data_IF_579165635943
#
_entry.id   IF_579165635943
#
_cell.length_a   1.000
_cell.length_b   1.000
_cell.length_c   1.000
_cell.angle_alpha   90.00
_cell.angle_beta   90.00
_cell.angle_gamma   90.00
#
_symmetry.space_group_name_H-M   'P 1'
#
loop_
_entity.id
_entity.type
_entity.pdbx_description
1 polymer ?
#
# COMPACT_ATOMS: atom_id res chain seq x y z
N UNK A 1 12.60 9.74 4.55
CA UNK A 1 12.06 8.58 5.48
C UNK A 1 10.72 7.67 5.35
N UNK A 2 11.30 6.37 4.94
CA UNK A 2 9.99 5.55 4.87
C UNK A 2 9.20 5.43 6.37
N UNK A 3 7.76 5.86 6.23
CA UNK A 3 6.91 5.90 7.07
C UNK A 3 6.27 4.53 7.03
N UNK A 4 6.31 3.83 6.35
CA UNK A 4 5.89 2.13 6.63
C UNK A 4 6.20 1.31 7.14
N UNK A 5 5.67 0.27 7.95
CA UNK A 5 6.05 -0.51 8.84
C UNK A 5 6.45 -1.73 7.96
N UNK A 6 6.90 -2.57 8.38
CA UNK A 6 7.85 -3.87 7.34
C UNK A 6 6.68 -4.46 6.98
N UNK A 7 5.27 -4.80 7.61
CA UNK A 7 4.16 -5.52 7.04
C UNK A 7 3.64 -4.66 5.81
N UNK A 8 3.51 -3.44 6.53
CA UNK A 8 3.08 -2.44 5.36
C UNK A 8 3.82 -2.75 3.72
N UNK A 9 5.21 -1.90 4.02
CA UNK A 9 6.19 -2.85 3.29
C UNK A 9 5.96 -3.69 2.01
N UNK A 10 6.21 -4.69 2.82
CA UNK A 10 5.73 -6.42 1.78
C UNK A 10 4.63 -5.90 1.16
N UNK A 11 3.74 -5.37 1.65
CA UNK A 11 1.77 -5.68 0.83
C UNK A 11 2.37 -4.43 -0.27
N UNK A 12 2.86 -3.34 0.26
CA UNK A 12 3.45 -2.67 -1.38
C UNK A 12 4.06 -3.62 -1.76
N UNK A 13 5.11 -4.37 -2.18
CA UNK A 13 5.75 -4.56 -2.46
C UNK A 13 5.22 -5.80 -3.69
N UNK A 14 3.68 -6.41 -2.73
CA UNK A 14 3.04 -7.09 -3.25
C UNK A 14 2.42 -6.75 -4.19
N UNK A 15 1.65 -5.62 -4.61
CA UNK A 15 0.72 -5.11 -5.35
C UNK A 15 1.31 -3.92 -6.22
N UNK A 16 2.84 -3.60 -6.02
CA UNK A 16 3.05 -2.61 -7.29
C UNK A 16 3.15 -2.94 -7.89
N UNK A 17 2.94 -1.53 -8.92
CA UNK A 17 2.46 -1.75 -10.42
C UNK A 17 3.53 -0.83 -10.94
N UNK A 18 4.43 0.28 -10.26
CA UNK A 18 5.21 1.09 -10.91
C UNK A 18 4.67 2.45 -10.75
N UNK A 19 3.71 2.52 -9.84
CA UNK A 19 3.36 3.84 -9.90
C UNK A 19 2.32 3.72 -8.59
N UNK A 20 2.54 5.29 -8.19
CA UNK A 20 2.14 5.09 -6.94
C UNK A 20 -0.21 5.22 -6.85
N UNK A 21 -0.65 5.94 -8.08
CA UNK A 21 -1.95 5.75 -8.16
C UNK A 21 -2.00 4.49 -8.58
N UNK A 22 -1.45 4.02 -9.25
CA UNK A 22 -1.48 2.35 -9.78
C UNK A 22 -1.70 1.24 -8.75
N UNK A 23 -0.61 1.62 -7.76
CA UNK A 23 -0.77 1.02 -6.10
C UNK A 23 -1.82 1.42 -5.51
N UNK A 24 -2.54 2.26 -5.52
CA UNK A 24 -3.70 2.61 -4.43
C UNK A 24 -4.63 2.29 -5.17
N UNK A 25 -4.71 2.12 -6.50
CA UNK A 25 -5.86 1.50 -7.07
C UNK A 25 -5.83 -0.10 -7.04
N UNK A 26 -4.77 -0.77 -6.69
CA UNK A 26 -4.30 -2.31 -6.35
C UNK A 26 -5.13 -2.48 -5.03
N UNK A 27 -4.49 -1.77 -4.12
CA UNK A 27 -5.10 -1.77 -2.81
C UNK A 27 -5.84 -1.67 -2.55
N UNK A 28 -7.19 -0.46 -3.25
CA UNK A 28 -8.38 -0.35 -3.21
C UNK A 28 -9.56 -1.58 -3.93
N UNK A 29 -9.34 -2.16 -4.95
CA UNK A 29 -9.52 -3.15 -5.10
C UNK A 29 -9.19 -4.31 -4.57
N UNK A 30 -8.33 -4.66 -3.85
CA UNK A 30 -8.29 -6.15 -3.40
C UNK A 30 -8.95 -5.51 -1.81
N UNK A 31 -8.88 -4.50 -1.40
CA UNK A 31 -9.65 -3.81 -0.15
C UNK A 31 -10.90 -4.17 -0.20
N UNK A 32 -11.66 -4.03 -1.65
CA UNK A 32 -13.26 -4.45 -1.56
C UNK A 32 -13.50 -5.50 -1.69
N UNK A 33 -12.30 -6.77 -1.89
CA UNK A 33 -12.32 -8.38 -1.82
C UNK A 33 -12.69 -8.61 -0.64
N UNK A 34 -11.86 -8.20 0.32
CA UNK A 34 -11.43 -8.58 1.66
C UNK A 34 -12.53 -9.24 2.46
N UNK A 35 -12.62 -10.69 2.93
CA UNK A 35 -13.98 -11.08 3.72
C UNK A 35 -14.02 -10.20 5.28
N UNK A 36 -15.06 -10.25 5.81
CA UNK A 36 -15.29 -9.44 7.54
C UNK A 36 -14.20 -10.29 8.40
N UNK A 37 -13.81 -11.42 7.92
CA UNK A 37 -12.66 -12.20 9.02
C UNK A 37 -11.41 -12.10 8.63
N UNK A 38 -11.08 -10.79 7.38
CA UNK A 38 -10.07 -10.75 6.81
C UNK A 38 -9.99 -9.45 7.79
N UNK A 39 -10.53 -8.73 8.87
CA UNK A 39 -9.85 -7.27 9.40
C UNK A 39 -8.71 -6.73 9.43
N UNK A 40 -7.72 -7.59 10.23
CA UNK A 40 -6.40 -7.36 10.14
C UNK A 40 -5.77 -6.79 8.95
N UNK A 41 -5.85 -7.36 7.63
CA UNK A 41 -5.38 -7.23 6.40
C UNK A 41 -5.85 -5.74 6.07
N UNK A 42 -7.24 -5.92 6.08
CA UNK A 42 -7.98 -4.95 6.25
C UNK A 42 -7.62 -3.18 6.68
N UNK A 43 -7.28 -3.46 7.98
CA UNK A 43 -7.06 -2.49 8.77
C UNK A 43 -5.15 -2.18 7.74
N UNK A 44 -4.95 -3.36 8.19
CA UNK A 44 -2.61 -2.80 7.14
C UNK A 44 -3.02 -2.24 5.98
N UNK A 45 -4.05 -2.73 5.32
CA UNK A 45 -4.29 -1.81 3.63
C UNK A 45 -4.93 -0.36 4.13
N UNK A 46 -5.72 -0.28 5.00
CA UNK A 46 -6.18 0.73 5.00
C UNK A 46 -4.80 1.85 5.52
N UNK A 47 -4.29 1.71 6.53
CA UNK A 47 -2.99 2.49 6.88
C UNK A 47 -1.98 2.50 5.67
N UNK A 48 -1.81 1.92 5.24
CA UNK A 48 -0.80 2.19 3.77
C UNK A 48 -1.45 2.98 2.64
N UNK A 49 -2.75 2.50 2.04
CA UNK A 49 -3.62 3.87 1.60
C UNK A 49 -3.43 5.00 2.10
N UNK A 50 -3.67 5.24 3.32
CA UNK A 50 -3.44 7.01 4.08
C UNK A 50 -2.37 7.32 3.79
N UNK A 51 -1.19 6.42 3.66
CA UNK A 51 0.19 6.80 3.83
C UNK A 51 0.29 7.58 2.29
N UNK A 52 -0.37 6.13 1.78
CA UNK A 52 0.29 6.24 -0.25
C UNK A 52 -0.16 7.96 -0.54
N UNK A 53 -1.89 8.19 0.13
CA UNK A 53 -2.70 9.28 -0.29
C UNK A 53 -1.91 10.58 0.34
N UNK A 54 -1.11 10.28 1.51
CA UNK A 54 -0.31 11.26 2.10
C UNK A 54 0.85 12.21 1.18
N UNK A 55 1.78 11.24 0.90
CA UNK A 55 2.69 11.74 0.01
C UNK A 55 2.45 11.76 -1.05
N UNK A 56 3.75 12.40 -1.84
CA UNK A 56 3.60 12.67 -3.52
C UNK A 56 4.15 11.41 -4.28
N UNK A 57 4.46 11.95 -5.61
CA UNK A 57 4.99 10.65 -6.50
C UNK A 57 6.49 11.14 -6.26
N UNK A 58 6.82 12.31 -6.18
CA UNK A 58 8.45 12.29 -5.46
C UNK A 58 9.00 11.24 -4.58
N UNK A 59 8.19 11.55 -3.52
CA UNK A 59 8.46 10.14 -2.03
C UNK A 59 8.26 9.04 -2.34
N UNK A 60 6.92 8.81 -3.07
CA UNK A 60 7.19 7.39 -3.66
C UNK A 60 7.97 6.87 -4.39
N UNK A 61 8.44 7.76 -4.94
CA UNK A 61 9.86 7.40 -6.15
C UNK A 61 11.07 6.91 -5.43
N UNK A 62 11.22 7.38 -3.88
CA UNK A 62 12.37 7.93 -3.20
C UNK A 62 12.06 6.34 -2.28
N UNK A 63 11.10 5.53 -2.19
CA UNK A 63 10.86 4.14 -1.66
C UNK A 63 11.14 3.16 -2.51
N UNK A 64 11.87 2.10 -1.97
CA UNK A 64 12.37 1.06 -2.83
C UNK A 64 12.30 -0.22 -2.70
N UNK A 65 10.79 -0.35 -3.18
CA UNK A 65 9.93 -1.11 -3.35
C UNK A 65 10.35 -2.24 -3.93
N UNK A 66 11.07 -3.71 -4.01
CA UNK A 66 11.80 -4.56 -4.44
C UNK A 66 10.99 -5.89 -4.35
N UNK A 67 10.27 -6.62 -5.23
CA UNK A 67 9.87 -7.60 -4.94
C UNK A 67 10.44 -8.78 -4.43
#
# INVERSE_FOLDING_TARGET
MNNFTFEETNLLCIYNTGSRTGLIDALTEMRGELSPEEAELRELTDSALGKLQAMNDTEFAELELYP
#
